data_IF_733208793432
#
_entry.id   IF_733208793432
#
_cell.length_a   1.000
_cell.length_b   1.000
_cell.length_c   1.000
_cell.angle_alpha   90.00
_cell.angle_beta   90.00
_cell.angle_gamma   90.00
#
_symmetry.space_group_name_H-M   'P 1'
#
loop_
_entity.id
_entity.type
_entity.pdbx_description
1 polymer ?
#
# COMPACT_ATOMS: atom_id res chain seq x y z
N UNK A 1 -4.42 -26.23 4.11
CA UNK A 1 -4.28 -24.82 4.61
C UNK A 1 -4.41 -24.00 3.62
N UNK A 2 -5.02 -22.75 4.44
CA UNK A 2 -5.86 -21.68 3.43
C UNK A 2 -4.24 -20.99 2.82
N UNK A 3 -2.87 -20.92 3.18
CA UNK A 3 -1.69 -21.01 2.54
C UNK A 3 -1.48 -21.16 1.23
N UNK A 4 -2.02 -22.62 1.09
CA UNK A 4 -1.76 -23.27 -0.52
C UNK A 4 -2.74 -22.65 -1.56
N UNK A 5 -3.76 -21.73 -1.40
CA UNK A 5 -4.42 -21.21 -2.20
C UNK A 5 -3.82 -19.46 -2.08
N UNK A 6 -2.75 -19.31 -1.58
CA UNK A 6 -2.13 -18.00 -2.01
C UNK A 6 -1.21 -18.23 -2.97
N UNK A 7 -0.42 -19.89 -3.68
CA UNK A 7 0.95 -19.81 -4.01
C UNK A 7 -0.16 -19.19 -5.42
N UNK A 8 0.86 -18.13 -5.95
CA UNK A 8 0.49 -17.79 -7.28
C UNK A 8 0.65 -18.61 -8.20
N UNK A 9 0.04 -18.63 -9.36
CA UNK A 9 0.50 -19.47 -10.63
C UNK A 9 1.48 -18.72 -11.69
N UNK A 10 1.99 -19.37 -12.34
CA UNK A 10 3.95 -18.95 -12.80
C UNK A 10 3.82 -17.38 -13.20
N UNK A 11 2.81 -17.10 -13.79
CA UNK A 11 2.46 -15.91 -14.37
C UNK A 11 1.57 -14.62 -13.44
N UNK A 12 1.10 -14.94 -12.54
CA UNK A 12 0.36 -13.99 -11.76
C UNK A 12 1.69 -13.09 -10.69
N UNK A 13 1.05 -11.34 -11.17
CA UNK A 13 1.95 -10.94 -9.95
C UNK A 13 1.62 -10.65 -9.08
N UNK A 14 2.78 -10.80 -7.86
CA UNK A 14 2.54 -10.94 -6.21
C UNK A 14 2.21 -9.38 -5.65
N UNK A 15 2.02 -8.71 -6.42
CA UNK A 15 1.72 -7.30 -6.13
C UNK A 15 0.46 -6.43 -6.66
N UNK A 16 -0.08 -7.63 -7.27
CA UNK A 16 -1.31 -7.11 -8.52
C UNK A 16 -2.90 -7.21 -6.83
N UNK A 17 -3.73 -6.37 -6.96
CA UNK A 17 -4.56 -6.05 -6.13
C UNK A 17 -5.54 -7.48 -6.07
N UNK A 18 -5.48 -8.52 -7.54
CA UNK A 18 -5.96 -9.65 -7.15
C UNK A 18 -5.24 -11.04 -5.98
N UNK A 19 -4.25 -10.49 -5.94
CA UNK A 19 -2.72 -11.32 -4.87
C UNK A 19 -3.87 -10.34 -3.44
N UNK A 20 -3.21 -9.54 -3.56
CA UNK A 20 -3.77 -8.33 -2.01
C UNK A 20 -5.46 -9.00 -1.37
N UNK A 21 -6.56 -8.99 -2.34
CA UNK A 21 -7.30 -9.21 -1.65
C UNK A 21 -7.27 -10.98 -1.24
N UNK A 22 -6.85 -11.52 -2.13
CA UNK A 22 -6.62 -12.72 -1.49
C UNK A 22 -5.56 -13.12 -0.36
N UNK A 23 -4.66 -12.44 0.02
CA UNK A 23 -4.04 -12.54 1.10
C UNK A 23 -4.70 -12.27 2.04
N UNK A 24 -5.30 -10.82 2.07
CA UNK A 24 -5.93 -10.36 3.41
C UNK A 24 -7.44 -10.82 3.57
N UNK A 25 -8.27 -11.61 2.88
CA UNK A 25 -9.45 -12.71 2.86
C UNK A 25 -8.67 -14.21 3.57
N UNK A 26 -7.32 -14.73 3.49
CA UNK A 26 -7.02 -15.26 3.98
C UNK A 26 -6.78 -15.24 5.72
N UNK A 27 -5.76 -13.92 5.13
CA UNK A 27 -5.63 -13.52 6.85
C UNK A 27 -6.60 -13.39 7.90
N UNK A 28 -7.86 -12.76 7.23
CA UNK A 28 -9.28 -12.24 8.30
C UNK A 28 -10.09 -13.90 8.78
N UNK A 29 -9.74 -14.50 7.56
CA UNK A 29 -10.44 -16.45 7.94
C UNK A 29 -9.96 -16.43 8.84
N UNK A 30 -8.19 -16.84 8.89
CA UNK A 30 -7.51 -17.25 9.70
C UNK A 30 -7.33 -16.81 11.35
N UNK A 31 -7.99 -15.15 11.18
CA UNK A 31 -8.37 -14.51 12.42
C UNK A 31 -9.68 -14.99 13.15
N UNK A 32 -10.36 -15.63 12.23
CA UNK A 32 -11.93 -16.07 12.50
C UNK A 32 -11.60 -17.95 13.09
N UNK A 33 -10.70 -18.30 12.50
CA UNK A 33 -10.53 -19.60 12.94
C UNK A 33 -9.71 -19.52 14.45
N UNK A 34 -8.97 -19.02 14.46
CA UNK A 34 -8.15 -18.54 15.50
C UNK A 34 -9.36 -18.23 16.46
N UNK A 35 -10.33 -17.51 16.44
CA UNK A 35 -10.73 -16.68 17.63
C UNK A 35 -12.09 -18.24 17.82
N UNK A 36 -12.18 -18.88 17.23
CA UNK A 36 -12.64 -20.14 17.61
C UNK A 36 -11.76 -21.10 18.73
N UNK A 37 -10.60 -21.26 18.49
CA UNK A 37 -9.70 -21.92 19.44
C UNK A 37 -9.27 -21.40 20.54
N UNK A 38 -9.96 -20.38 21.05
CA UNK A 38 -9.86 -19.47 22.12
C UNK A 38 -10.75 -20.24 23.30
N UNK A 39 -10.53 -20.70 24.35
CA UNK A 39 -10.86 -21.40 25.10
C UNK A 39 -12.40 -20.48 25.72
N UNK A 40 -13.51 -20.98 26.07
CA UNK A 40 -14.63 -20.12 26.54
C UNK A 40 -14.15 -20.62 28.17
N UNK A 41 -13.54 -19.92 28.84
CA UNK A 41 -13.90 -19.15 30.21
C UNK A 41 -14.16 -20.65 31.35
N UNK A 42 -13.25 -21.27 31.42
CA UNK A 42 -13.93 -22.43 31.73
C UNK A 42 -12.33 -22.88 32.66
N UNK A 43 -11.27 -22.48 32.96
CA UNK A 43 -10.33 -22.91 33.66
C UNK A 43 -9.38 -21.23 34.25
N UNK A 44 -9.71 -21.39 35.89
CA UNK A 44 -8.57 -20.08 35.83
C UNK A 44 -7.22 -20.33 35.68
N UNK A 45 -6.72 -18.91 35.00
CA UNK A 45 -5.48 -18.68 34.48
C UNK A 45 -4.49 -18.95 34.74
N UNK A 46 -3.49 -19.79 34.21
CA UNK A 46 -2.52 -20.03 34.19
C UNK A 46 -1.45 -18.84 34.31
N UNK A 47 0.07 -18.36 35.08
CA UNK A 47 0.52 -17.74 35.19
C UNK A 47 1.32 -17.32 33.31
N UNK A 48 1.48 -18.45 32.66
CA UNK A 48 1.38 -18.75 31.16
C UNK A 48 0.46 -18.16 30.25
N UNK A 49 -0.79 -17.82 30.61
CA UNK A 49 -2.03 -17.72 29.97
C UNK A 49 -1.62 -16.26 30.17
N UNK A 50 -1.75 -15.32 31.20
CA UNK A 50 -1.62 -14.22 31.31
C UNK A 50 -0.38 -13.43 30.48
N UNK A 51 0.54 -14.15 30.49
CA UNK A 51 1.73 -13.98 29.98
C UNK A 51 1.41 -13.80 28.31
N UNK A 52 0.92 -14.81 27.80
CA UNK A 52 0.38 -14.80 26.28
C UNK A 52 -0.38 -13.71 26.11
N UNK A 53 -1.52 -13.50 26.77
CA UNK A 53 -2.65 -12.46 26.95
C UNK A 53 -1.83 -10.99 26.97
N UNK A 54 -0.71 -10.89 27.56
CA UNK A 54 0.05 -9.90 27.67
C UNK A 54 0.46 -9.85 26.69
N UNK A 55 1.34 -10.34 25.83
CA UNK A 55 2.05 -10.64 24.93
C UNK A 55 1.46 -10.17 23.55
N UNK A 56 0.08 -10.36 23.54
CA UNK A 56 -0.91 -10.84 22.48
C UNK A 56 -1.43 -9.19 22.67
N UNK A 57 -1.40 -8.62 23.84
CA UNK A 57 -2.18 -7.02 23.95
C UNK A 57 -0.87 -6.62 23.28
N UNK A 58 0.42 -6.50 23.51
CA UNK A 58 1.80 -5.72 22.71
C UNK A 58 1.27 -6.02 21.36
N UNK A 59 1.42 -7.02 20.62
CA UNK A 59 1.81 -7.11 19.38
C UNK A 59 0.37 -6.50 18.80
N UNK A 60 -0.57 -6.44 19.27
CA UNK A 60 -2.29 -5.99 18.42
C UNK A 60 -1.69 -4.41 18.19
N UNK A 61 -1.22 -3.77 19.16
CA UNK A 61 -1.59 -2.44 19.33
C UNK A 61 -0.16 -2.21 18.05
N UNK A 62 0.62 -2.92 17.95
CA UNK A 62 1.66 -2.78 16.52
C UNK A 62 0.94 -3.13 15.00
N UNK A 63 0.39 -3.96 14.98
CA UNK A 63 -0.50 -4.33 14.01
C UNK A 63 -1.58 -3.38 13.77
N UNK A 64 -2.48 -2.59 14.99
CA UNK A 64 -3.04 -1.42 14.40
C UNK A 64 -2.82 -0.39 14.01
N UNK A 65 -1.11 0.03 14.88
CA UNK A 65 -1.02 1.03 14.11
C UNK A 65 -0.51 0.77 12.53
N UNK A 66 0.09 -0.45 12.50
CA UNK A 66 0.42 -1.06 10.79
C UNK A 66 -0.67 -0.70 10.21
N UNK A 67 -2.01 -1.21 10.35
CA UNK A 67 -3.46 -1.08 9.85
C UNK A 67 -3.77 0.19 9.75
N UNK A 68 -3.62 1.23 10.48
CA UNK A 68 -3.58 2.65 10.34
C UNK A 68 -2.52 3.29 9.52
N UNK A 69 -1.50 3.27 8.93
CA UNK A 69 -0.55 3.20 8.23
C UNK A 69 -1.22 3.10 6.77
N UNK A 70 -1.06 1.73 7.05
CA UNK A 70 -1.67 1.26 5.52
C UNK A 70 -3.07 2.17 5.07
N UNK A 71 -3.64 2.26 5.95
CA UNK A 71 -5.21 2.80 5.78
C UNK A 71 -5.14 4.35 4.88
N UNK A 72 -3.94 4.71 5.79
CA UNK A 72 -3.91 6.13 4.99
C UNK A 72 -2.92 6.01 3.70
N UNK A 73 -2.49 4.97 3.29
CA UNK A 73 -1.64 4.56 2.08
C UNK A 73 -2.94 4.53 0.96
N UNK A 74 -3.69 3.76 1.38
CA UNK A 74 -5.16 3.74 0.71
C UNK A 74 -5.90 4.80 0.34
N UNK A 75 -6.25 5.66 1.44
CA UNK A 75 -6.55 6.98 1.30
C UNK A 75 -5.71 8.11 -0.07
N UNK A 76 -4.67 7.89 0.21
CA UNK A 76 -4.15 8.41 -0.89
C UNK A 76 -3.45 8.22 -2.19
N UNK A 77 -4.15 6.65 -2.45
CA UNK A 77 -4.52 6.16 -3.81
C UNK A 77 -5.71 6.41 -4.26
N UNK A 78 -7.11 6.65 -3.14
CA UNK A 78 -8.09 7.15 -3.35
C UNK A 78 -8.20 8.80 -4.02
N UNK A 79 -6.76 9.88 -3.34
CA UNK A 79 -7.03 11.27 -3.75
C UNK A 79 -6.42 10.95 -5.01
N UNK A 80 -5.78 10.27 -5.40
CA UNK A 80 -4.90 10.26 -6.58
C UNK A 80 -5.22 9.53 -7.52
N UNK A 81 -6.63 9.00 -7.79
CA UNK A 81 -7.88 8.58 -8.25
C UNK A 81 -8.60 9.38 -8.55
N UNK A 82 -9.00 10.64 -7.72
CA UNK A 82 -9.70 11.45 -7.47
C UNK A 82 -9.57 12.39 -9.05
N UNK A 83 -7.97 12.39 -8.70
CA UNK A 83 -7.31 13.60 -9.76
C UNK A 83 -7.22 12.87 -11.24
N UNK A 84 -7.10 11.64 -10.91
CA UNK A 84 -7.38 10.66 -12.64
C UNK A 84 -8.39 11.02 -13.32
N UNK A 85 -9.41 10.93 -12.24
CA UNK A 85 -11.37 11.39 -13.11
C UNK A 85 -11.29 12.68 -13.51
N UNK A 86 -10.38 13.98 -12.98
CA UNK A 86 -10.23 14.93 -13.30
C UNK A 86 -9.79 15.18 -14.92
N UNK A 87 -8.54 14.52 -14.82
CA UNK A 87 -7.75 13.87 -16.26
C UNK A 87 -8.47 13.52 -17.19
N UNK A 88 -9.60 12.24 -16.69
CA UNK A 88 -10.28 11.85 -17.63
C UNK A 88 -11.37 12.70 -18.44
N UNK A 89 -12.08 13.40 -17.35
CA UNK A 89 -13.06 14.69 -17.55
C UNK A 89 -12.65 15.59 -18.34
N UNK A 90 -11.65 16.20 -18.89
CA UNK A 90 -11.05 16.96 -19.28
C UNK A 90 -10.36 16.57 -20.47
N UNK A 91 -10.21 15.20 -20.98
CA UNK A 91 -10.08 14.08 -21.99
C UNK A 91 -11.42 13.91 -22.85
N UNK A 92 -12.61 13.39 -22.05
CA UNK A 92 -13.37 13.08 -22.52
C UNK A 92 -14.79 13.91 -23.29
N UNK A 93 -14.39 13.38 -24.43
CA UNK A 93 -15.36 14.57 -25.10
C UNK A 93 -17.33 14.04 -25.12
N UNK A 94 -17.92 15.01 -24.62
CA UNK A 94 -18.82 14.41 -23.85
C UNK A 94 -20.41 13.62 -25.15
N UNK A 95 -19.85 14.87 -26.38
CA UNK A 95 -20.96 14.98 -27.51
C UNK A 95 -19.94 15.18 -28.89
N UNK A 96 -19.08 14.53 -29.01
CA UNK A 96 -18.68 14.03 -30.50
C UNK A 96 -17.93 15.28 -30.87
N UNK A 97 -17.76 17.07 -30.14
CA UNK A 97 -16.71 17.90 -30.29
C UNK A 97 -15.22 17.88 -30.26
N UNK A 98 -14.52 18.64 -31.12
CA UNK A 98 -13.14 18.56 -31.21
C UNK A 98 -12.63 18.25 -29.76
N UNK A 99 -11.64 17.68 -29.23
CA UNK A 99 -10.80 18.34 -28.03
C UNK A 99 -10.13 19.35 -28.39
N UNK A 100 -10.60 20.33 -27.54
CA UNK A 100 -10.30 21.61 -27.57
C UNK A 100 -8.97 22.41 -27.27
N UNK A 101 -8.10 22.93 -27.19
CA UNK A 101 -6.61 23.23 -26.60
C UNK A 101 -6.75 23.09 -25.36
N UNK A 102 -7.57 24.07 -24.47
CA UNK A 102 -7.77 24.55 -23.27
C UNK A 102 -7.72 23.01 -22.28
N UNK A 103 -8.65 22.04 -22.97
CA UNK A 103 -8.97 20.74 -22.43
C UNK A 103 -7.59 19.87 -22.76
N UNK A 104 -6.55 19.93 -23.39
CA UNK A 104 -5.99 19.21 -23.45
C UNK A 104 -4.43 19.64 -22.34
N UNK A 105 -4.41 20.91 -22.54
CA UNK A 105 -3.28 22.01 -21.45
C UNK A 105 -3.35 21.96 -20.12
N UNK A 106 -5.19 21.61 -19.60
CA UNK A 106 -5.30 21.28 -18.40
C UNK A 106 -5.12 19.89 -18.07
N UNK A 107 -5.43 19.00 -18.87
CA UNK A 107 -5.38 17.58 -18.69
C UNK A 107 -3.33 16.99 -18.53
N UNK A 108 -2.97 18.13 -19.50
CA UNK A 108 -1.36 17.46 -19.25
C UNK A 108 -0.79 17.95 -18.25
N UNK A 109 -1.49 19.28 -17.74
CA UNK A 109 -0.45 20.00 -16.59
C UNK A 109 -1.01 19.04 -15.30
N UNK A 110 -2.46 18.69 -15.02
CA UNK A 110 -2.72 17.49 -13.91
C UNK A 110 -1.89 16.52 -14.15
N UNK A 111 -1.86 15.68 -15.31
CA UNK A 111 -0.94 14.21 -15.70
C UNK A 111 0.60 14.68 -15.03
N UNK A 112 0.85 16.18 -15.36
CA UNK A 112 2.57 16.41 -15.16
C UNK A 112 2.65 16.62 -13.59
N UNK A 113 1.84 17.36 -13.34
CA UNK A 113 1.36 17.50 -11.35
C UNK A 113 1.27 16.24 -10.58
N UNK A 114 0.62 14.94 -11.11
CA UNK A 114 0.06 13.54 -10.71
C UNK A 114 2.08 12.84 -11.17
N UNK A 115 2.66 12.63 -12.19
CA UNK A 115 3.25 11.96 -12.59
C UNK A 115 4.91 11.96 -11.29
N UNK A 116 5.10 13.25 -10.76
CA UNK A 116 6.30 12.59 -9.95
C UNK A 116 5.73 12.38 -8.58
N UNK A 117 4.18 12.54 -8.45
CA UNK A 117 3.78 11.50 -6.92
C UNK A 117 3.78 10.13 -7.40
N UNK A 118 3.41 9.67 -8.60
CA UNK A 118 4.21 8.17 -8.85
C UNK A 118 5.73 8.31 -8.96
N UNK A 119 6.50 9.31 -9.61
CA UNK A 119 8.45 8.75 -9.99
C UNK A 119 8.92 9.25 -8.92
N UNK A 120 8.66 9.90 -7.68
CA UNK A 120 9.24 9.79 -6.46
C UNK A 120 9.47 8.81 -5.69
N UNK A 121 8.68 7.59 -6.55
CA UNK A 121 8.49 6.19 -6.05
C UNK A 121 9.57 5.67 -7.22
N UNK A 122 10.58 6.03 -7.66
CA UNK A 122 11.40 5.88 -9.01
C UNK A 122 12.99 6.30 -8.83
N UNK A 123 13.16 7.07 -8.06
CA UNK A 123 14.84 7.44 -7.96
C UNK A 123 15.76 7.29 -6.55
N UNK A 124 16.09 6.80 -6.13
CA UNK A 124 17.85 6.81 -5.84
C UNK A 124 18.75 5.46 -5.86
N UNK A 125 19.40 5.70 -7.43
CA UNK A 125 20.68 5.13 -7.16
C UNK A 125 21.93 6.48 -7.48
N UNK A 126 22.92 6.68 -6.72
CA UNK A 126 24.04 7.34 -7.51
C UNK A 126 23.95 8.56 -7.73
N UNK A 127 25.39 9.27 -7.55
CA UNK A 127 24.95 10.66 -7.35
C UNK A 127 24.97 11.52 -9.15
N UNK A 128 24.04 12.06 -9.30
CA UNK A 128 23.90 12.79 -10.39
C UNK A 128 24.07 14.10 -10.04
N UNK A 129 25.09 14.68 -10.89
CA UNK A 129 25.63 16.30 -10.73
C UNK A 129 24.43 16.67 -11.07
N UNK A 130 23.94 17.63 -10.18
CA UNK A 130 22.75 18.66 -10.19
C UNK A 130 22.52 19.20 -11.32
N UNK A 131 21.24 18.80 -12.37
CA UNK A 131 20.53 19.51 -13.01
C UNK A 131 20.41 21.20 -12.77
N UNK A 132 20.54 21.79 -13.72
CA UNK A 132 20.04 23.21 -13.05
C UNK A 132 18.66 23.72 -13.61
N UNK A 133 17.78 23.62 -12.07
CA UNK A 133 16.24 23.71 -12.21
C UNK A 133 16.13 24.92 -14.22
N UNK A 134 15.05 24.44 -14.60
CA UNK A 134 14.32 24.86 -15.43
C UNK A 134 12.85 25.69 -15.11
N UNK A 135 13.61 26.65 -15.17
CA UNK A 135 12.41 27.63 -14.72
C UNK A 135 12.10 28.59 -15.92
N UNK A 136 10.95 27.91 -16.13
CA UNK A 136 9.64 28.53 -17.12
C UNK A 136 10.10 29.93 -16.75
N UNK A 137 11.00 30.72 -17.83
CA UNK A 137 10.66 32.61 -17.12
C UNK A 137 9.01 32.73 -17.81
N UNK A 138 8.29 33.07 -17.07
CA UNK A 138 7.04 33.83 -17.76
C UNK A 138 7.50 35.23 -17.50
N UNK A 139 7.62 36.04 -18.93
CA UNK A 139 7.97 37.24 -19.05
C UNK A 139 7.07 37.71 -18.67
N UNK A 140 6.47 38.81 -17.27
CA UNK A 140 4.87 39.21 -17.75
C UNK A 140 5.84 40.79 -17.58
N UNK A 141 5.35 41.17 -18.44
CA UNK A 141 5.13 42.68 -18.78
C UNK A 141 4.11 43.17 -18.40
N UNK A 142 4.40 44.04 -17.42
CA UNK A 142 3.47 44.84 -16.73
C UNK A 142 2.66 45.80 -17.03
N UNK A 143 1.48 46.14 -16.21
CA UNK A 143 0.50 47.30 -16.33
C UNK A 143 -0.67 46.58 -14.99
N UNK A 144 -0.63 47.74 -13.97
CA UNK A 144 -1.28 47.32 -12.52
C UNK A 144 -2.48 47.70 -13.27
N UNK A 145 -3.78 47.44 -12.54
CA UNK A 145 -4.74 48.06 -11.76
C UNK A 145 -5.07 47.53 -11.05
N UNK A 146 -6.05 47.81 -9.64
CA UNK A 146 -6.93 47.91 -8.64
C UNK A 146 -7.70 47.11 -8.63
N UNK A 147 -8.28 45.98 -8.09
CA UNK A 147 -9.88 45.75 -7.97
C UNK A 147 -10.11 43.71 -7.18
N UNK A 148 -11.12 43.88 -6.43
CA UNK A 148 -11.18 43.20 -4.95
C UNK A 148 -12.05 41.87 -5.88
N UNK A 149 -11.50 41.07 -6.17
CA UNK A 149 -12.17 39.54 -6.33
C UNK A 149 -10.75 38.46 -6.23
N UNK A 150 -10.82 37.47 -5.16
CA UNK A 150 -10.02 36.51 -5.31
C UNK A 150 -10.73 35.47 -5.19
N UNK A 151 -10.61 34.56 -6.21
CA UNK A 151 -11.60 32.88 -6.24
C UNK A 151 -10.18 32.46 -5.42
N UNK A 152 -10.06 31.75 -4.32
CA UNK A 152 -10.09 30.07 -4.13
C UNK A 152 -8.61 29.55 -4.39
N UNK A 153 -7.18 30.64 -3.98
CA UNK A 153 -6.06 29.91 -4.13
C UNK A 153 -6.35 28.48 -3.63
N UNK A 154 -6.52 27.72 -4.34
CA UNK A 154 -6.10 26.44 -3.58
C UNK A 154 -4.79 25.91 -2.94
N UNK A 155 -5.54 25.77 -1.59
CA UNK A 155 -4.45 25.62 -0.56
C UNK A 155 -3.22 24.70 -0.55
N UNK A 156 -1.60 25.03 -0.53
CA UNK A 156 -0.96 24.22 -1.07
C UNK A 156 -0.62 22.77 0.42
N UNK A 157 -0.65 21.84 -0.51
CA UNK A 157 -0.59 21.04 0.53
C UNK A 157 0.91 20.61 0.77
N UNK A 158 1.68 21.31 0.91
CA UNK A 158 3.14 21.08 1.13
C UNK A 158 2.57 21.78 3.18
N UNK A 159 2.39 20.97 4.05
CA UNK A 159 1.96 21.40 5.42
C UNK A 159 1.90 20.29 6.02
N UNK A 160 2.89 19.18 6.70
CA UNK A 160 3.36 18.53 7.39
C UNK A 160 4.19 17.48 7.34
N UNK A 161 5.58 17.92 6.76
CA UNK A 161 6.84 17.04 7.59
C UNK A 161 7.79 18.77 7.41
N UNK A 162 8.39 18.78 8.79
CA UNK A 162 9.19 19.30 9.12
C UNK A 162 10.66 18.52 9.19
N UNK A 163 10.95 18.77 7.96
CA UNK A 163 12.55 17.80 7.84
C UNK A 163 13.15 18.79 8.42
N UNK A 164 13.36 18.41 9.60
CA UNK A 164 14.70 18.85 10.84
C UNK A 164 15.65 18.09 10.70
N UNK A 165 16.45 18.98 9.35
CA UNK A 165 18.26 18.45 9.18
C UNK A 165 18.73 18.12 10.07
N UNK A 166 19.55 16.76 10.06
CA UNK A 166 20.80 16.81 10.51
C UNK A 166 21.55 15.45 9.23
N UNK A 167 22.75 15.56 8.50
CA UNK A 167 23.41 14.51 7.60
C UNK A 167 23.79 14.10 8.85
N UNK A 168 23.98 13.01 8.41
CA UNK A 168 24.61 11.43 9.08
C UNK A 168 24.13 9.71 8.49
N UNK A 169 24.90 9.49 7.35
CA UNK A 169 25.35 8.15 7.20
C UNK A 169 24.25 7.53 6.48
N UNK A 170 24.76 7.04 4.88
CA UNK A 170 24.29 5.98 4.06
C UNK A 170 23.12 4.89 5.06
N UNK A 171 21.79 5.21 5.09
CA UNK A 171 20.88 4.12 5.17
C UNK A 171 19.77 5.05 5.35
N UNK A 172 18.69 5.02 4.32
CA UNK A 172 17.46 5.88 4.08
C UNK A 172 16.94 4.63 5.70
N UNK A 173 16.09 5.38 6.18
CA UNK A 173 15.19 4.86 7.40
C UNK A 173 14.26 3.81 6.91
N UNK A 174 13.77 3.00 7.30
CA UNK A 174 12.64 2.17 7.14
C UNK A 174 11.57 2.51 7.10
N UNK A 175 10.06 2.67 7.05
CA UNK A 175 8.99 3.26 7.59
C UNK A 175 8.99 3.08 9.31
N UNK A 176 8.14 3.42 9.30
CA UNK A 176 7.32 3.22 11.37
C UNK A 176 6.68 2.10 11.06
N UNK A 177 5.80 1.45 10.36
CA UNK A 177 5.01 0.35 9.77
C UNK A 177 6.40 -1.14 9.53
N UNK A 178 6.81 -0.44 8.78
CA UNK A 178 8.34 -1.94 8.55
C UNK A 178 8.93 -1.92 10.10
N UNK A 179 9.36 -1.33 11.00
CA UNK A 179 9.85 -1.73 12.17
C UNK A 179 8.68 -1.75 13.67
N UNK A 180 7.30 -1.87 13.40
CA UNK A 180 6.75 -2.10 14.04
C UNK A 180 6.44 -3.60 13.38
N UNK A 181 6.08 -3.90 12.11
CA UNK A 181 6.52 -5.16 11.72
C UNK A 181 7.55 -6.22 12.17
N UNK A 182 8.61 -5.51 12.06
CA UNK A 182 10.35 -6.11 12.23
C UNK A 182 10.35 -6.37 13.91
N UNK A 183 9.77 -5.41 14.64
CA UNK A 183 9.44 -5.55 16.19
C UNK A 183 8.52 -6.62 16.80
N UNK A 184 7.29 -6.76 15.93
CA UNK A 184 6.73 -7.97 16.43
C UNK A 184 6.90 -9.03 16.00
N UNK A 185 8.14 -9.24 14.58
CA UNK A 185 8.44 -10.47 14.39
C UNK A 185 9.97 -10.94 15.81
N UNK A 186 10.71 -9.73 15.87
CA UNK A 186 11.60 -10.50 16.56
C UNK A 186 11.38 -10.68 18.41
N UNK A 187 9.82 -10.43 18.63
CA UNK A 187 8.82 -10.75 19.81
C UNK A 187 8.51 -12.11 19.48
N UNK A 188 8.14 -12.62 18.17
CA UNK A 188 8.33 -13.94 18.19
C UNK A 188 8.77 -14.76 18.50
N UNK A 189 8.42 -15.81 19.76
CA UNK A 189 9.03 -17.04 19.88
C UNK A 189 8.02 -18.33 19.67
N UNK A 190 9.21 -19.25 19.11
CA UNK A 190 8.55 -20.04 18.22
C UNK A 190 8.27 -21.19 19.40
N UNK A 191 7.02 -21.73 19.56
CA UNK A 191 6.06 -22.42 20.49
C UNK A 191 6.72 -23.83 20.31
N UNK A 192 6.94 -24.36 21.26
CA UNK A 192 7.15 -25.76 21.28
C UNK A 192 6.21 -27.21 20.82
N UNK A 193 6.11 -27.87 20.61
CA UNK A 193 5.36 -28.67 20.13
C UNK A 193 5.18 -29.93 20.21
N UNK A 194 4.43 -30.51 21.30
CA UNK A 194 4.46 -31.44 21.87
C UNK A 194 2.50 -31.86 21.43
N UNK A 195 2.55 -33.34 21.26
CA UNK A 195 1.61 -33.92 20.81
C UNK A 195 0.29 -33.89 22.01
N UNK A 196 -0.56 -33.44 22.33
CA UNK A 196 -1.37 -33.66 23.40
C UNK A 196 -2.25 -32.53 23.44
N UNK A 197 -0.69 -31.58 23.64
CA UNK A 197 -0.97 -30.67 25.09
C UNK A 197 -2.03 -29.25 24.06
N UNK A 198 -3.29 -28.78 24.51
CA UNK A 198 -4.17 -27.67 24.02
C UNK A 198 -3.42 -26.61 24.28
N UNK A 199 -3.13 -26.29 25.32
CA UNK A 199 -2.30 -25.19 25.25
C UNK A 199 -1.16 -24.77 24.29
N UNK A 200 -0.11 -25.78 24.13
CA UNK A 200 0.94 -25.97 23.05
C UNK A 200 0.38 -25.42 21.56
N UNK A 201 -0.81 -26.04 21.18
CA UNK A 201 -1.37 -26.18 19.91
C UNK A 201 -2.27 -24.57 20.03
N UNK A 202 -2.49 -23.88 21.15
CA UNK A 202 -2.67 -22.71 21.08
C UNK A 202 -1.72 -21.71 20.10
N UNK A 203 -0.98 -21.92 21.49
CA UNK A 203 0.51 -21.13 21.11
C UNK A 203 0.99 -21.57 19.74
N UNK A 204 0.52 -22.76 18.80
CA UNK A 204 0.88 -22.90 17.73
C UNK A 204 0.24 -21.98 16.59
N UNK A 205 -0.82 -21.80 16.90
CA UNK A 205 -1.83 -21.31 15.96
C UNK A 205 -1.66 -19.91 16.31
N UNK A 206 -1.92 -19.54 17.46
CA UNK A 206 -1.26 -18.15 17.35
C UNK A 206 0.02 -17.56 16.94
N UNK A 207 1.04 -18.36 17.15
CA UNK A 207 2.50 -17.99 16.32
C UNK A 207 2.21 -18.19 14.56
N UNK A 208 1.23 -19.02 14.02
CA UNK A 208 1.25 -18.79 12.84
C UNK A 208 0.20 -17.84 12.15
N UNK A 209 -0.56 -17.69 13.19
CA UNK A 209 -1.49 -16.19 12.67
C UNK A 209 -0.44 -14.58 12.86
N UNK A 210 0.13 -14.55 13.27
CA UNK A 210 1.19 -13.69 13.51
C UNK A 210 2.34 -13.52 12.35
N UNK A 211 2.50 -14.57 11.74
CA UNK A 211 3.55 -14.86 10.67
C UNK A 211 2.68 -14.45 9.80
N UNK A 212 1.79 -15.03 9.75
CA UNK A 212 0.96 -15.01 8.24
C UNK A 212 0.70 -13.26 8.34
N UNK A 213 -0.03 -12.42 9.21
CA UNK A 213 0.02 -11.15 9.39
C UNK A 213 0.98 -10.37 9.12
N UNK A 214 1.70 -10.18 9.52
CA UNK A 214 3.58 -9.89 8.90
C UNK A 214 3.82 -10.04 7.89
N UNK A 215 3.11 -10.96 7.23
CA UNK A 215 3.71 -11.29 5.56
C UNK A 215 2.54 -10.49 4.78
N UNK A 216 1.37 -10.92 5.08
CA UNK A 216 0.20 -9.99 4.86
C UNK A 216 0.32 -8.60 4.38
N UNK A 217 0.36 -7.73 5.96
CA UNK A 217 0.31 -6.28 5.83
C UNK A 217 1.45 -6.05 5.19
N UNK A 218 3.01 -6.67 5.61
CA UNK A 218 4.37 -6.11 4.74
C UNK A 218 4.14 -6.10 3.13
N UNK A 219 3.52 -7.57 2.75
CA UNK A 219 2.91 -6.63 1.11
C UNK A 219 2.28 -5.73 1.03
N UNK A 220 1.39 -5.49 2.16
CA UNK A 220 0.13 -4.19 1.54
C UNK A 220 0.77 -3.05 1.64
N UNK A 221 1.87 -3.06 2.24
CA UNK A 221 3.05 -1.78 2.64
C UNK A 221 3.51 -1.53 1.26
N UNK A 222 4.50 -2.43 1.19
CA UNK A 222 5.26 -2.90 -0.23
C UNK A 222 4.09 -2.59 -1.46
N UNK A 223 3.00 -3.03 -1.79
CA UNK A 223 2.42 -2.85 -2.83
C UNK A 223 1.77 -1.15 -3.09
N UNK A 224 1.31 -0.30 -1.48
CA UNK A 224 0.82 0.84 -1.93
C UNK A 224 1.85 2.02 -2.09
N UNK A 225 1.72 3.03 -2.72
CA UNK A 225 2.69 4.14 -3.42
C UNK A 225 2.62 4.90 -2.12
N UNK A 226 3.19 4.81 -0.81
CA UNK A 226 3.55 6.01 0.24
C UNK A 226 4.20 5.11 1.15
N UNK A 227 5.59 5.96 1.40
CA UNK A 227 6.75 6.21 2.92
C UNK A 227 7.86 5.06 2.34
N UNK A 228 9.12 5.13 1.69
CA UNK A 228 10.15 4.81 2.43
C UNK A 228 10.15 3.14 1.72
N UNK A 229 11.16 2.47 1.32
CA UNK A 229 11.73 1.81 0.88
C UNK A 229 11.29 0.70 2.49
N UNK A 230 10.34 -0.24 2.14
CA UNK A 230 10.35 -1.57 3.19
C UNK A 230 11.15 -2.44 2.76
N UNK A 231 11.56 -2.95 3.62
CA UNK A 231 12.65 -4.10 3.73
C UNK A 231 11.50 -5.26 4.16
N UNK A 232 10.74 -6.44 4.24
CA UNK A 232 10.37 -7.17 4.46
C UNK A 232 11.21 -8.49 4.68
N UNK A 233 12.19 -8.42 5.87
CA UNK A 233 13.13 -9.21 6.38
C UNK A 233 12.65 -10.64 5.63
N UNK A 234 13.41 -11.76 4.68
CA UNK A 234 13.33 -13.03 4.56
C UNK A 234 13.16 -13.49 6.52
N UNK A 235 11.69 -14.28 6.29
CA UNK A 235 11.61 -15.24 8.02
C UNK A 235 12.12 -15.99 8.08
N UNK A 236 13.00 -16.61 9.00
CA UNK A 236 13.11 -18.17 9.04
C UNK A 236 12.18 -18.66 9.86
N UNK A 237 11.40 -19.50 9.69
CA UNK A 237 10.25 -20.05 10.78
C UNK A 237 10.64 -21.59 10.65
N UNK A 238 10.41 -22.32 11.42
CA UNK A 238 10.40 -24.06 11.63
C UNK A 238 10.15 -24.69 10.37
N UNK A 239 10.81 -25.46 10.11
CA UNK A 239 9.97 -26.57 8.87
C UNK A 239 9.21 -27.75 9.43
N UNK A 240 9.17 -27.46 10.93
CA UNK A 240 8.02 -28.41 11.27
C UNK A 240 6.16 -28.42 11.43
N UNK A 241 6.44 -27.00 10.82
CA UNK A 241 4.65 -26.54 10.58
C UNK A 241 4.44 -27.17 9.04
N UNK A 242 3.22 -27.41 8.87
CA UNK A 242 2.54 -27.51 8.13
C UNK A 242 2.52 -26.06 6.75
N UNK A 243 2.07 -24.91 7.76
CA UNK A 243 2.10 -24.05 6.86
C UNK A 243 3.68 -23.49 6.35
N UNK A 244 4.62 -24.16 6.57
CA UNK A 244 6.13 -23.44 6.57
C UNK A 244 6.27 -23.51 5.00
N UNK A 245 6.32 -24.57 4.60
CA UNK A 245 6.56 -24.91 3.50
C UNK A 245 5.71 -24.25 2.33
N UNK A 246 4.42 -23.70 2.04
CA UNK A 246 3.77 -22.94 1.36
C UNK A 246 4.16 -21.42 0.99
N UNK A 247 4.35 -20.90 2.91
CA UNK A 247 4.86 -19.66 3.06
C UNK A 247 6.36 -19.40 2.68
N UNK A 248 7.01 -20.37 2.74
CA UNK A 248 8.43 -20.06 2.48
C UNK A 248 8.83 -20.01 0.71
N UNK A 249 7.73 -20.72 -0.29
CA UNK A 249 7.86 -20.64 -1.82
C UNK A 249 7.00 -19.33 -1.55
N UNK A 250 5.98 -18.40 -0.79
CA UNK A 250 5.49 -17.35 -1.21
C UNK A 250 6.06 -16.01 -0.99
N UNK A 251 7.18 -16.54 0.03
CA UNK A 251 8.17 -15.57 0.14
C UNK A 251 9.43 -15.25 -0.83
N UNK A 252 9.69 -16.54 -1.15
CA UNK A 252 10.92 -16.62 -2.32
C UNK A 252 10.21 -15.69 -3.76
N UNK A 253 9.16 -16.32 -4.00
CA UNK A 253 8.30 -15.79 -4.86
C UNK A 253 8.40 -14.09 -5.03
N UNK A 254 7.72 -13.52 -3.98
CA UNK A 254 7.59 -12.53 -3.65
C UNK A 254 8.80 -11.67 -3.66
N UNK A 255 10.15 -12.10 -2.86
CA UNK A 255 10.96 -11.54 -3.03
C UNK A 255 11.98 -11.00 -3.88
N UNK A 256 11.73 -12.15 -4.87
CA UNK A 256 12.40 -12.87 -6.81
C UNK A 256 11.42 -11.74 -7.68
N UNK A 257 10.22 -11.21 -7.23
CA UNK A 257 9.33 -10.21 -7.80
C UNK A 257 9.51 -8.93 -7.51
N UNK A 258 10.62 -9.07 -6.15
CA UNK A 258 10.88 -7.23 -5.61
C UNK A 258 11.94 -6.90 -6.59
N UNK A 259 12.88 -8.40 -6.16
CA UNK A 259 14.61 -8.11 -7.08
C UNK A 259 14.24 -7.67 -8.18
N UNK A 260 13.09 -8.37 -8.93
CA UNK A 260 12.79 -8.03 -10.43
C UNK A 260 12.45 -6.52 -10.66
N UNK A 261 11.69 -6.28 -10.13
CA UNK A 261 11.13 -4.99 -10.00
C UNK A 261 12.48 -3.58 -9.61
N UNK A 262 13.21 -4.18 -9.21
CA UNK A 262 14.28 -3.53 -8.63
C UNK A 262 15.59 -3.37 -9.64
N UNK A 263 15.70 -4.22 -10.37
CA UNK A 263 16.60 -4.49 -11.77
C UNK A 263 15.69 -3.51 -12.55
N UNK A 264 14.67 -3.57 -13.23
CA UNK A 264 13.96 -1.92 -13.43
C UNK A 264 13.99 -0.78 -13.57
N UNK A 265 14.80 -0.37 -12.56
CA UNK A 265 14.60 0.90 -11.97
C UNK A 265 13.40 1.44 -11.60
N UNK A 266 12.29 0.73 -11.35
CA UNK A 266 10.88 1.10 -10.32
C UNK A 266 12.15 0.47 -8.77
N UNK A 267 11.21 1.50 -7.83
CA UNK A 267 12.01 1.34 -6.71
C UNK A 267 10.83 0.43 -6.01
N UNK A 268 11.57 -0.23 -5.00
CA UNK A 268 11.59 -1.57 -4.09
C UNK A 268 9.91 -1.57 -3.43
N UNK A 269 9.18 -1.83 -4.72
CA UNK A 269 7.55 -1.59 -4.43
C UNK A 269 6.77 -0.91 -5.44
N UNK A 270 4.87 -1.16 -5.13
CA UNK A 270 4.18 -0.40 -6.15
C UNK A 270 3.01 -1.23 -6.83
N UNK A 271 2.32 -1.44 -6.95
CA UNK A 271 1.18 -2.24 -6.83
C UNK A 271 0.87 -2.31 -8.99
N UNK A 272 0.73 -3.15 -9.18
CA UNK A 272 0.21 -3.49 -10.79
C UNK A 272 -0.36 -2.45 -11.50
N UNK A 273 -1.33 -2.20 -10.96
CA UNK A 273 -2.40 -1.75 -11.30
C UNK A 273 -2.14 0.10 -11.58
N UNK A 274 -1.14 0.57 -10.52
CA UNK A 274 -0.75 1.51 -10.90
C UNK A 274 0.43 1.98 -12.08
N UNK A 275 1.27 1.12 -11.93
CA UNK A 275 2.12 1.21 -13.09
C UNK A 275 1.48 0.94 -14.37
N UNK A 276 0.76 0.34 -14.43
CA UNK A 276 -0.31 0.07 -15.82
C UNK A 276 -1.14 1.74 -16.31
N UNK A 277 -1.13 2.44 -15.01
CA UNK A 277 -2.06 3.94 -14.87
C UNK A 277 -1.08 4.68 -15.34
N UNK A 278 0.39 4.64 -15.02
CA UNK A 278 1.21 5.48 -15.28
C UNK A 278 2.00 5.20 -16.72
N UNK A 279 2.11 4.18 -17.44
CA UNK A 279 2.53 4.07 -18.56
C UNK A 279 1.42 4.78 -19.59
N UNK A 280 0.08 4.75 -19.50
CA UNK A 280 -1.23 4.96 -20.43
C UNK A 280 -0.82 6.74 -19.72
N UNK A 281 -0.82 7.15 -19.16
CA UNK A 281 -0.63 8.76 -18.27
C UNK A 281 0.79 9.15 -19.43
N UNK A 282 1.95 8.47 -19.47
CA UNK A 282 3.16 9.13 -20.16
C UNK A 282 2.83 9.31 -21.16
N UNK A 283 2.06 7.94 -21.79
CA UNK A 283 1.56 7.97 -23.35
C UNK A 283 0.43 9.39 -23.90
N UNK A 284 -0.31 9.31 -22.76
CA UNK A 284 -0.86 10.92 -23.19
C UNK A 284 -0.35 12.30 -22.84
N UNK A 285 0.29 12.23 -22.28
CA UNK A 285 1.63 12.95 -22.37
C UNK A 285 2.01 13.43 -23.42
N UNK A 286 2.91 12.22 -24.13
CA UNK A 286 3.83 12.15 -24.90
C UNK A 286 2.83 12.62 -26.75
N UNK A 287 1.11 12.18 -26.59
CA UNK A 287 0.66 12.74 -27.42
C UNK A 287 -0.12 13.76 -27.64
N UNK A 288 0.57 14.62 -26.32
CA UNK A 288 0.21 15.55 -26.27
C UNK A 288 0.84 17.02 -25.62
N UNK A 289 2.57 16.66 -26.13
CA UNK A 289 3.21 17.66 -26.21
C UNK A 289 3.38 18.44 -27.65
N UNK A 290 2.51 18.05 -28.21
CA UNK A 290 2.66 19.23 -29.73
C UNK A 290 2.20 20.76 -29.39
N UNK A 291 3.24 21.82 -29.91
CA UNK A 291 2.59 23.05 -29.00
C UNK A 291 1.70 23.69 -29.66
N UNK A 292 1.03 23.41 -30.44
CA UNK A 292 0.16 24.47 -31.57
C UNK A 292 -1.21 23.46 -31.12
N UNK A 293 -0.97 22.16 -30.17
CA UNK A 293 -2.38 21.24 -29.33
C UNK A 293 -3.28 21.14 -30.91
N UNK A 294 -2.69 20.68 -32.50
CA UNK A 294 -3.29 20.66 -33.35
C UNK A 294 -3.30 19.13 -33.98
N UNK A 295 -4.30 18.32 -32.78
CA UNK A 295 -4.41 17.22 -32.77
C UNK A 295 -4.84 16.56 -34.40
N UNK A 296 -4.28 15.33 -34.63
CA UNK A 296 -4.43 15.07 -36.01
C UNK A 296 -5.43 13.91 -35.56
N UNK A 297 -6.02 13.59 -36.82
CA UNK A 297 -7.57 12.88 -36.44
C UNK A 297 -7.17 11.66 -35.94
N UNK A 298 -5.77 10.93 -36.18
CA UNK A 298 -5.50 9.62 -35.78
C UNK A 298 -4.67 9.82 -34.45
N UNK A 299 -4.09 10.94 -34.07
CA UNK A 299 -4.11 11.20 -32.69
C UNK A 299 -5.32 11.96 -31.49
N UNK A 300 -6.16 12.21 -32.07
CA UNK A 300 -7.52 11.93 -31.50
C UNK A 300 -8.16 10.90 -31.08
N UNK A 301 -8.02 9.79 -32.25
CA UNK A 301 -8.45 8.55 -31.92
C UNK A 301 -7.62 7.60 -30.50
N UNK A 302 -6.71 8.05 -30.89
CA UNK A 302 -5.70 7.21 -30.03
C UNK A 302 -5.85 7.68 -28.19
N UNK A 303 -6.14 9.42 -28.52
CA UNK A 303 -6.53 9.81 -27.37
C UNK A 303 -7.39 9.46 -26.22
N UNK A 304 -8.38 9.32 -27.83
CA UNK A 304 -9.95 8.70 -27.00
C UNK A 304 -9.55 7.14 -26.61
N UNK A 305 -8.64 6.22 -27.71
CA UNK A 305 -8.76 4.89 -27.20
C UNK A 305 -7.73 4.95 -25.29
N UNK A 306 -7.05 5.29 -25.19
CA UNK A 306 -6.29 5.69 -24.06
C UNK A 306 -7.28 6.33 -22.78
N UNK A 307 -7.69 7.14 -23.11
CA UNK A 307 -8.64 8.03 -21.97
C UNK A 307 -9.77 6.59 -21.69
N UNK A 308 -10.19 6.01 -22.52
CA UNK A 308 -11.04 4.52 -22.22
C UNK A 308 -10.77 3.74 -21.70
N UNK A 309 -9.25 3.39 -22.00
CA UNK A 309 -8.64 2.64 -21.23
C UNK A 309 -8.26 3.17 -19.78
N UNK A 310 -7.80 3.94 -19.46
CA UNK A 310 -7.62 4.96 -17.98
C UNK A 310 -8.41 4.58 -17.26
N UNK A 311 -10.11 5.18 -18.07
CA UNK A 311 -11.21 5.18 -17.24
C UNK A 311 -11.51 3.53 -16.57
N UNK A 312 -11.29 2.81 -17.68
CA UNK A 312 -11.66 1.19 -17.37
C UNK A 312 -10.79 0.77 -15.98
N UNK A 313 -9.45 1.23 -16.43
CA UNK A 313 -8.56 1.10 -14.94
C UNK A 313 -8.63 1.56 -13.81
N UNK A 314 -9.49 2.79 -13.48
CA UNK A 314 -9.85 3.97 -12.95
C UNK A 314 -10.90 3.20 -12.15
N UNK A 315 -11.84 2.50 -12.91
CA UNK A 315 -12.87 2.06 -12.55
C UNK A 315 -12.73 0.57 -12.09
N UNK A 316 -12.12 -0.12 -12.42
CA UNK A 316 -11.07 -1.12 -11.55
C UNK A 316 -10.44 -1.22 -10.26
N UNK A 317 -9.69 -0.03 -10.42
CA UNK A 317 -9.29 0.32 -9.14
C UNK A 317 -9.99 0.74 -7.92
N UNK A 318 -10.82 1.34 -8.41
CA UNK A 318 -11.93 1.83 -7.51
C UNK A 318 -12.75 0.52 -7.19
N UNK A 319 -13.38 -0.33 -7.43
CA UNK A 319 -13.75 -1.52 -7.01
C UNK A 319 -12.66 -2.28 -6.18
N UNK A 320 -11.46 -2.39 -6.58
CA UNK A 320 -11.28 -3.00 -5.93
C UNK A 320 -10.43 -2.58 -4.67
N UNK A 321 -9.65 -1.13 -4.43
CA UNK A 321 -9.49 -0.54 -3.53
C UNK A 321 -10.53 -0.43 -2.32
N UNK A 322 -11.74 -0.09 -2.56
CA UNK A 322 -13.07 -0.58 -1.71
C UNK A 322 -12.90 -1.55 -0.69
N UNK A 323 -12.68 -2.65 -1.74
CA UNK A 323 -12.94 -3.97 -1.34
C UNK A 323 -12.03 -4.22 -0.70
N UNK A 324 -10.51 -4.04 -0.85
CA UNK A 324 -9.17 -3.78 0.31
C UNK A 324 -9.44 -3.30 1.16
N UNK A 325 -9.97 -1.93 1.52
CA UNK A 325 -10.20 -1.02 2.10
C UNK A 325 -11.28 -1.91 3.12
N UNK A 326 -12.28 -2.21 3.02
CA UNK A 326 -13.56 -2.88 4.00
C UNK A 326 -12.69 -3.92 4.70
N UNK A 327 -12.31 -4.92 3.98
CA UNK A 327 -11.24 -6.19 4.82
C UNK A 327 -9.81 -5.98 5.24
N UNK A 328 -9.51 -4.93 5.34
CA UNK A 328 -8.46 -4.14 6.09
C UNK A 328 -9.36 -3.68 7.92
N UNK A 329 -10.37 -2.93 7.18
CA UNK A 329 -11.35 -2.58 8.52
C UNK A 329 -12.06 -3.36 8.92
N UNK A 330 -12.07 -4.58 8.35
CA UNK A 330 -12.62 -5.62 8.85
C UNK A 330 -11.67 -6.31 10.16
N UNK A 331 -10.75 -6.86 9.58
CA UNK A 331 -9.30 -7.47 10.44
C UNK A 331 -9.03 -6.04 11.73
N UNK A 332 -8.82 -4.86 10.71
CA UNK A 332 -8.58 -3.75 12.60
C UNK A 332 -9.63 -3.32 13.15
N UNK A 333 -11.18 -3.56 13.40
CA UNK A 333 -12.08 -4.08 13.97
C UNK A 333 -11.85 -5.16 14.48
N UNK A 334 -11.78 -6.30 14.37
CA UNK A 334 -11.48 -7.39 15.14
C UNK A 334 -10.65 -7.28 16.17
N UNK A 335 -9.18 -6.93 15.49
CA UNK A 335 -8.43 -6.82 16.41
C UNK A 335 -8.54 -6.17 17.65
N UNK A 336 -9.44 -4.94 17.29
CA UNK A 336 -9.44 -4.22 18.70
C UNK A 336 -10.86 -4.91 19.51
N UNK A 337 -11.81 -5.75 18.86
CA UNK A 337 -12.58 -6.48 19.84
C UNK A 337 -12.10 -7.77 20.45
N UNK A 338 -11.33 -8.54 20.23
CA UNK A 338 -10.17 -9.35 20.31
C UNK A 338 -9.20 -8.93 21.65
N UNK A 339 -8.73 -7.66 21.39
CA UNK A 339 -8.17 -6.54 22.55
C UNK A 339 -9.18 -6.53 23.86
N UNK A 340 -10.26 -6.24 23.54
CA UNK A 340 -11.32 -5.65 24.68
C UNK A 340 -11.47 -7.13 25.27
N UNK A 341 -11.75 -7.83 24.62
CA UNK A 341 -12.24 -9.83 25.27
C UNK A 341 -10.82 -9.70 26.26
N UNK A 342 -9.75 -9.61 26.10
CA UNK A 342 -8.33 -9.58 26.25
C UNK A 342 -8.58 -9.37 27.78
N UNK A 343 -8.74 -8.09 27.52
CA UNK A 343 -8.29 -6.87 28.71
C UNK A 343 -9.63 -7.27 29.90
N UNK A 344 -10.72 -7.34 29.50
CA UNK A 344 -11.87 -7.66 30.30
C UNK A 344 -11.42 -9.30 30.52
N UNK A 345 -10.65 -10.17 30.18
CA UNK A 345 -10.39 -11.12 30.97
C UNK A 345 -9.21 -11.26 32.10
N UNK A 346 -8.32 -10.56 31.40
CA UNK A 346 -7.35 -10.37 32.48
C UNK A 346 -7.38 -9.35 34.04
N UNK A 347 -8.71 -8.31 33.88
CA UNK A 347 -9.19 -7.87 34.65
C UNK A 347 -9.99 -8.24 35.60
N UNK A 348 -10.74 -9.30 35.22
CA UNK A 348 -11.16 -10.59 36.09
C UNK A 348 -9.81 -10.85 36.99
N UNK A 349 -8.83 -11.39 36.49
CA UNK A 349 -7.97 -12.02 36.63
C UNK A 349 -7.37 -11.96 38.35
N UNK A 350 -7.16 -10.26 38.22
CA UNK A 350 -6.21 -9.60 38.97
C UNK A 350 -6.90 -9.96 40.56
N UNK A 351 -6.02 -10.39 41.25
CA UNK A 351 -6.48 -10.99 42.63
C UNK A 351 -6.59 -9.33 43.88
#
# INVERSE_FOLDING_TARGET
MRLSSLLPGDDSPLLAMGFMKQALQVLVATQNDLQLLVPSHRNPLSSAHVRMMEEFLDRSIKLLDVCRDIKGQVMDVEDFKGTLQAVISCLSTKNGSHLHIAQVVRARKAITELLPRMEAVRIEEGPVHQCRSFRFRQRDSGVGDSGPDAPHRWRSWHGSVRLSGHSSGSNSPASQSSRHLQAIWSELVVPRMAPGDIEENLCAAVYAFNVLAIFVLGVLIVALPSLNKTYVPPFVHPRTFLWATPLSQLQAKFHEELKRRSKKGITNGGMWELDQIATIMQRLIELTEDEDCTLGEKVKEEVKYLVKQLKQHVDELDRDLAYLYTQLMDFYNRIISSRMEVMDMLSKFKP
#
